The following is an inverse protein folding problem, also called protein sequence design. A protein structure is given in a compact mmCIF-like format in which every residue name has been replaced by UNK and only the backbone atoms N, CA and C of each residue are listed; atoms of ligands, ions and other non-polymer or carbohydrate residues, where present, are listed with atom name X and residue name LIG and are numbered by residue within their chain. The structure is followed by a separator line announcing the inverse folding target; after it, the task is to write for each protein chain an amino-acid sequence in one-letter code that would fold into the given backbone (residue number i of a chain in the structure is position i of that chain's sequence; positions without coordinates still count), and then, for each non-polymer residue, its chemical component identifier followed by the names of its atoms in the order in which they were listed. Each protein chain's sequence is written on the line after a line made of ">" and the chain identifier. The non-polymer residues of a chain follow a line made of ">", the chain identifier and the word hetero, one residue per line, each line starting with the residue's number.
data_IF_719822123181
#
_entry.id   IF_719822123181
#
_cell.length_a   1.000
_cell.length_b   1.000
_cell.length_c   1.000
_cell.angle_alpha   90.00
_cell.angle_beta   90.00
_cell.angle_gamma   90.00
#
_symmetry.space_group_name_H-M   'P 1'
#
loop_
_entity.id
_entity.type
_entity.pdbx_description
1 polymer ?
#
# COMPACT_ATOMS: atom_id res chain seq x y z
N UNK A 1 -5.86 -14.26 16.81
CA UNK A 1 -7.05 -13.72 16.36
C UNK A 1 -7.02 -12.18 15.68
N UNK A 2 -5.95 -10.94 15.62
CA UNK A 2 -5.61 -10.14 15.13
C UNK A 2 -5.42 -10.75 13.57
N UNK A 3 -4.61 -11.28 13.36
CA UNK A 3 -4.31 -12.07 11.98
C UNK A 3 -5.22 -12.49 11.61
N UNK A 4 -5.92 -13.60 12.38
CA UNK A 4 -7.30 -14.52 11.86
C UNK A 4 -8.27 -13.12 10.89
N UNK A 5 -8.29 -11.60 12.01
CA UNK A 5 -8.87 -10.72 11.53
C UNK A 5 -8.43 -10.07 10.27
N UNK A 6 -7.62 -9.83 10.16
CA UNK A 6 -6.54 -9.45 9.11
C UNK A 6 -6.63 -10.23 7.89
N UNK A 7 -6.65 -11.21 7.62
CA UNK A 7 -6.90 -12.03 6.74
C UNK A 7 -8.14 -12.61 6.10
N UNK A 8 -9.76 -12.29 6.87
CA UNK A 8 -10.89 -12.23 6.86
C UNK A 8 -11.33 -11.43 5.71
N UNK A 9 -10.44 -9.45 6.42
CA UNK A 9 -10.68 -8.09 6.05
C UNK A 9 -9.71 -7.95 4.68
N UNK A 10 -8.33 -8.74 4.33
CA UNK A 10 -8.05 -8.79 3.37
C UNK A 10 -9.10 -9.64 2.22
N UNK A 11 -9.57 -11.00 2.09
CA UNK A 11 -10.68 -11.72 1.60
C UNK A 11 -12.11 -11.64 1.28
N UNK A 12 -12.64 -10.49 2.15
CA UNK A 12 -14.30 -10.34 2.04
C UNK A 12 -14.62 -9.11 2.38
N UNK A 13 -13.36 -7.97 3.24
CA UNK A 13 -13.93 -6.57 3.65
C UNK A 13 -14.25 -7.18 4.59
N UNK A 14 -14.88 -5.86 5.36
CA UNK A 14 -15.11 -4.94 6.36
C UNK A 14 -16.51 -6.19 6.81
N UNK A 15 -17.71 -6.70 5.98
CA UNK A 15 -18.69 -7.34 6.15
C UNK A 15 -17.85 -8.67 6.38
N UNK A 16 -17.04 -9.25 6.31
CA UNK A 16 -16.34 -10.83 6.67
C UNK A 16 -15.73 -10.55 7.85
N UNK A 17 -15.58 -9.56 8.47
CA UNK A 17 -15.25 -9.46 9.87
C UNK A 17 -16.59 -9.39 11.15
N UNK A 18 -16.33 -10.77 11.69
CA UNK A 18 -17.35 -11.14 12.53
C UNK A 18 -16.72 -11.87 13.84
N UNK A 19 -17.51 -11.29 15.86
CA UNK A 19 -16.54 -11.92 16.32
C UNK A 19 -16.91 -13.68 16.06
N UNK A 20 -18.22 -14.74 15.37
CA UNK A 20 -17.65 -16.18 15.10
C UNK A 20 -17.25 -16.20 14.06
N UNK A 21 -16.88 -15.57 13.15
CA UNK A 21 -15.90 -15.64 12.22
C UNK A 21 -14.70 -15.59 12.48
N UNK A 22 -13.75 -14.93 12.86
CA UNK A 22 -12.60 -14.37 13.72
C UNK A 22 -12.11 -15.33 13.93
N UNK A 23 -13.09 -15.87 15.51
CA UNK A 23 -12.76 -17.08 16.59
C UNK A 23 -12.68 -18.36 15.78
N UNK A 24 -13.61 -18.70 15.21
CA UNK A 24 -13.40 -19.91 14.05
C UNK A 24 -12.04 -19.86 13.03
N UNK A 25 -12.13 -18.79 12.27
CA UNK A 25 -10.89 -18.82 11.59
C UNK A 25 -9.52 -18.79 12.27
N UNK A 26 -9.23 -18.17 14.02
CA UNK A 26 -8.45 -18.34 14.71
C UNK A 26 -7.98 -19.67 15.09
N UNK A 27 -9.33 -20.63 15.60
CA UNK A 27 -9.02 -21.51 16.31
C UNK A 27 -9.44 -21.22 17.23
N UNK A 28 -10.04 -20.07 18.09
CA UNK A 28 -10.09 -19.88 19.42
C UNK A 28 -12.05 -19.84 19.56
N UNK A 29 -11.98 -20.48 21.31
CA UNK A 29 -13.30 -20.41 21.21
C UNK A 29 -13.87 -18.75 21.33
N UNK A 30 -15.17 -19.04 20.95
CA UNK A 30 -16.15 -17.19 20.99
C UNK A 30 -16.03 -16.48 21.47
N UNK A 31 -15.70 -16.79 23.39
CA UNK A 31 -15.52 -15.55 24.32
C UNK A 31 -14.48 -15.14 24.20
N UNK A 32 -13.17 -15.96 23.35
CA UNK A 32 -11.82 -15.37 23.44
C UNK A 32 -12.18 -13.46 22.83
N UNK A 33 -13.07 -13.44 21.77
CA UNK A 33 -13.16 -12.77 21.00
C UNK A 33 -13.23 -11.63 21.82
N UNK A 34 -14.42 -11.43 23.01
CA UNK A 34 -15.19 -10.60 24.13
C UNK A 34 -13.82 -10.22 25.20
N UNK A 35 -13.41 -11.58 25.49
CA UNK A 35 -11.84 -10.87 26.33
C UNK A 35 -10.96 -10.32 25.87
N UNK A 36 -10.73 -10.07 24.66
CA UNK A 36 -9.43 -9.72 24.41
C UNK A 36 -9.80 -8.16 23.49
N UNK A 37 -10.88 -7.90 22.81
CA UNK A 37 -11.67 -6.92 22.71
C UNK A 37 -13.22 -6.30 22.93
N UNK A 38 -13.18 -5.26 23.23
CA UNK A 38 -14.41 -4.51 24.06
C UNK A 38 -15.02 -4.29 22.93
N UNK A 39 -15.09 -4.51 21.98
CA UNK A 39 -16.24 -4.14 20.44
C UNK A 39 -15.31 -4.85 19.41
N UNK A 40 -16.16 -4.94 18.43
CA UNK A 40 -15.78 -5.37 17.16
C UNK A 40 -14.91 -4.64 16.16
N UNK A 41 -15.19 -2.83 16.67
CA UNK A 41 -14.84 -1.89 16.03
C UNK A 41 -13.11 -1.92 16.52
N UNK A 42 -13.13 -2.40 17.49
CA UNK A 42 -11.56 -2.46 18.39
C UNK A 42 -10.37 -3.60 17.54
N UNK A 43 -11.30 -4.37 17.46
CA UNK A 43 -10.92 -5.75 16.76
C UNK A 43 -10.41 -5.60 15.13
N UNK A 44 -11.42 -4.73 14.39
CA UNK A 44 -11.13 -4.43 12.83
C UNK A 44 -9.82 -3.49 12.54
N UNK A 45 -9.79 -2.15 14.18
CA UNK A 45 -9.03 -1.56 14.22
C UNK A 45 -7.42 -2.03 14.09
N UNK A 46 -7.44 -3.09 15.14
CA UNK A 46 -6.19 -3.58 15.48
C UNK A 46 -5.96 -4.70 14.08
N UNK A 47 -6.58 -4.91 13.29
CA UNK A 47 -6.97 -5.87 12.33
C UNK A 47 -6.41 -4.93 11.00
N UNK A 48 -6.79 -3.66 10.58
CA UNK A 48 -6.29 -2.96 9.81
C UNK A 48 -5.10 -1.87 10.65
N UNK A 49 -4.76 -2.12 11.51
CA UNK A 49 -3.57 -1.79 11.86
C UNK A 49 -2.45 -3.05 11.54
N UNK A 50 -2.39 -4.23 11.70
CA UNK A 50 -2.06 -5.42 11.57
C UNK A 50 -1.55 -5.22 10.13
N UNK A 51 -2.63 -5.26 8.95
CA UNK A 51 -1.93 -5.06 8.06
C UNK A 51 -1.23 -4.10 7.52
N UNK A 52 -1.05 -2.91 7.68
CA UNK A 52 -0.31 -2.07 6.79
C UNK A 52 0.93 -2.04 7.89
N UNK A 53 0.46 -2.73 9.28
CA UNK A 53 2.45 -3.21 9.61
C UNK A 53 3.02 -4.02 8.99
N UNK A 54 2.28 -5.08 8.22
CA UNK A 54 2.90 -5.95 7.59
C UNK A 54 3.01 -5.29 5.90
N UNK A 55 2.32 -5.05 5.49
CA UNK A 55 2.26 -4.39 4.51
C UNK A 55 3.61 -3.35 3.92
N UNK A 56 3.57 -2.67 4.91
CA UNK A 56 4.79 -1.59 5.26
C UNK A 56 6.26 -2.30 5.45
N UNK A 57 6.53 -2.89 6.26
CA UNK A 57 7.14 -4.06 6.70
C UNK A 57 8.16 -4.79 5.28
N UNK A 58 7.20 -5.08 4.68
CA UNK A 58 7.68 -5.84 3.07
C UNK A 58 7.86 -4.81 2.35
N UNK A 59 7.12 -3.47 2.08
CA UNK A 59 7.99 -2.44 1.44
C UNK A 59 9.60 -2.23 2.31
N UNK A 60 9.65 -1.87 3.26
CA UNK A 60 10.86 -1.62 2.88
C UNK A 60 11.84 -2.78 3.09
N UNK A 61 11.30 -3.82 2.92
CA UNK A 61 12.33 -4.86 2.89
C UNK A 61 12.60 -5.03 1.17
N UNK A 62 11.48 -4.90 0.44
CA UNK A 62 11.88 -4.58 -0.74
C UNK A 62 13.08 -3.64 -1.28
N UNK A 63 12.89 -1.94 -0.99
CA UNK A 63 13.49 -1.23 -0.61
C UNK A 63 14.77 -1.05 -0.20
N UNK A 64 14.79 -1.75 0.71
CA UNK A 64 16.37 -2.06 1.07
C UNK A 64 16.73 -2.80 0.20
N UNK A 65 16.03 -3.80 -0.63
CA UNK A 65 16.89 -5.26 -1.41
C UNK A 65 17.30 -4.32 -2.88
N UNK A 66 17.11 -3.02 -2.94
CA UNK A 66 17.25 -2.03 -4.20
C UNK A 66 18.75 -2.07 -4.43
N UNK A 67 19.14 -2.25 -5.49
CA UNK A 67 20.72 -1.87 -5.46
C UNK A 67 20.90 0.30 -5.76
N UNK A 68 21.90 0.61 -5.06
CA UNK A 68 21.55 2.12 -5.51
C UNK A 68 22.71 2.50 -6.83
N UNK A 69 21.91 2.92 -8.03
CA UNK A 69 22.28 3.32 -9.05
C UNK A 69 21.62 4.52 -10.27
N UNK A 70 22.11 5.05 -10.43
CA UNK A 70 21.08 6.09 -11.53
C UNK A 70 19.82 4.44 -12.28
N UNK A 71 18.83 5.42 -12.62
CA UNK A 71 17.81 4.51 -13.45
C UNK A 71 16.99 5.36 -14.63
N UNK A 72 16.76 5.05 -15.12
CA UNK A 72 16.16 5.98 -16.44
C UNK A 72 14.19 6.26 -16.16
N UNK A 73 13.87 6.97 -16.29
CA UNK A 73 12.41 7.34 -16.28
C UNK A 73 12.03 5.60 -15.74
N UNK A 74 11.37 5.65 -17.19
CA UNK A 74 11.06 4.11 -17.43
C UNK A 74 11.02 3.06 -16.31
N UNK A 75 12.48 2.50 -16.31
CA UNK A 75 13.10 1.47 -15.35
C UNK A 75 12.90 2.16 -13.66
N UNK A 76 12.76 3.69 -13.04
CA UNK A 76 12.31 4.37 -12.04
C UNK A 76 10.82 3.68 -12.00
N UNK A 77 9.79 4.22 -12.90
CA UNK A 77 8.67 3.84 -12.73
C UNK A 77 8.38 2.49 -13.05
N UNK A 78 9.06 1.27 -13.33
CA UNK A 78 9.19 -0.08 -13.13
C UNK A 78 8.93 -0.36 -11.59
N UNK A 79 10.43 0.30 -10.98
CA UNK A 79 10.97 -0.40 -9.49
C UNK A 79 9.55 0.29 -8.73
N UNK A 80 9.13 1.92 -9.17
CA UNK A 80 8.19 2.46 -7.71
C UNK A 80 6.70 1.51 -8.31
N UNK A 81 6.48 1.13 -9.34
CA UNK A 81 5.40 0.02 -9.23
C UNK A 81 5.06 -1.01 -8.71
N UNK A 82 6.19 -1.97 -9.34
CA UNK A 82 6.34 -2.68 -8.37
C UNK A 82 6.04 -3.38 -6.37
N UNK A 83 6.91 -1.77 -6.42
CA UNK A 83 6.81 -1.62 -4.23
C UNK A 83 5.51 -1.33 -4.43
N UNK A 84 4.38 -0.87 -5.16
CA UNK A 84 3.26 -0.21 -4.44
C UNK A 84 2.10 -1.04 -5.09
N UNK A 85 1.89 -1.82 -6.12
CA UNK A 85 1.21 -2.50 -6.19
C UNK A 85 1.13 -3.79 -6.37
N UNK A 86 2.27 -4.06 -5.97
CA UNK A 86 2.75 -5.50 -5.19
C UNK A 86 2.49 -6.58 -6.46
N UNK A 87 3.32 -7.38 -6.49
CA UNK A 87 3.64 -8.47 -7.89
C UNK A 87 3.31 -9.88 -7.57
N UNK A 88 2.31 -10.12 -7.61
CA UNK A 88 1.90 -11.58 -7.67
C UNK A 88 0.49 -11.23 -9.30
N UNK A 89 0.49 -11.65 -10.05
CA UNK A 89 0.33 -11.75 -11.37
C UNK A 89 -0.98 -11.25 -11.71
N UNK A 90 -1.69 -11.23 -13.13
CA UNK A 90 -2.95 -11.16 -13.08
C UNK A 90 -4.05 -12.05 -12.75
N UNK A 91 -3.90 -12.76 -11.85
CA UNK A 91 -4.89 -13.84 -11.28
C UNK A 91 -6.10 -13.13 -10.70
N UNK A 92 -6.73 -13.79 -10.21
CA UNK A 92 -8.27 -13.04 -10.01
C UNK A 92 -8.13 -12.79 -8.53
N UNK A 93 -7.24 -13.45 -7.92
CA UNK A 93 -6.89 -12.78 -6.18
C UNK A 93 -6.63 -11.98 -5.85
N UNK A 94 -5.35 -11.98 -6.80
CA UNK A 94 -4.60 -10.55 -6.65
C UNK A 94 -5.25 -9.21 -7.00
N UNK A 95 -5.94 -9.43 -7.72
CA UNK A 95 -7.11 -8.62 -8.25
C UNK A 95 -8.40 -8.40 -7.69
N UNK A 96 -8.56 -8.98 -6.60
CA UNK A 96 -9.50 -8.79 -5.46
C UNK A 96 -8.95 -8.65 -4.29
N UNK A 97 -7.94 -8.79 -3.79
CA UNK A 97 -7.10 -8.12 -2.89
C UNK A 97 -6.34 -6.66 -3.33
N UNK A 98 -6.30 -6.61 -4.23
CA UNK A 98 -6.50 -4.98 -4.36
C UNK A 98 -7.56 -4.01 -4.75
N UNK A 99 -8.32 -4.85 -4.96
CA UNK A 99 -9.73 -3.83 -4.58
C UNK A 99 -10.13 -3.86 -3.47
N UNK A 100 -9.89 -5.11 -2.58
CA UNK A 100 -10.12 -5.17 -0.82
C UNK A 100 -8.95 -3.84 -0.60
N UNK A 101 -7.95 -3.86 -0.86
CA UNK A 101 -7.10 -2.72 -0.55
C UNK A 101 -7.44 -1.49 -0.21
N UNK A 102 -7.73 -0.71 -1.58
CA UNK A 102 -8.68 0.39 -1.92
C UNK A 102 -10.35 0.70 -1.23
N UNK A 103 -10.43 -0.35 -1.07
CA UNK A 103 -12.19 -0.42 -0.19
C UNK A 103 -11.73 0.43 0.95
N UNK A 104 -10.89 -0.51 1.69
CA UNK A 104 -10.12 -0.13 2.91
C UNK A 104 -9.89 0.97 3.51
N UNK A 105 -9.08 1.60 2.33
CA UNK A 105 -8.80 2.98 2.49
C UNK A 105 -10.05 3.69 2.82
N UNK A 106 -10.55 3.49 1.26
CA UNK A 106 -11.84 4.44 1.67
C UNK A 106 -12.73 4.36 3.03
N UNK A 107 -13.17 3.35 2.70
CA UNK A 107 -14.15 2.68 4.37
C UNK A 107 -13.48 3.72 5.52
N UNK A 108 -12.18 3.46 5.83
CA UNK A 108 -11.63 4.08 6.85
C UNK A 108 -11.46 5.72 6.85
N UNK A 109 -11.81 6.46 5.79
CA UNK A 109 -11.92 7.31 5.78
C UNK A 109 -13.41 8.08 6.44
N UNK A 110 -14.50 7.06 6.32
CA UNK A 110 -15.30 7.37 7.32
C UNK A 110 -15.48 6.93 8.59
N UNK A 111 -14.34 6.67 9.63
CA UNK A 111 -14.04 6.21 10.86
C UNK A 111 -12.94 6.92 11.44
N UNK A 112 -13.26 7.75 12.26
CA UNK A 112 -12.28 8.99 12.79
C UNK A 112 -11.13 7.89 13.56
N UNK A 113 -11.25 6.70 14.26
CA UNK A 113 -10.36 6.22 15.02
C UNK A 113 -8.74 5.26 13.89
N UNK A 114 -9.56 4.86 12.68
CA UNK A 114 -9.01 4.68 11.17
C UNK A 114 -8.60 5.58 10.61
N UNK A 115 -8.60 6.52 10.65
CA UNK A 115 -8.15 7.86 9.27
C UNK A 115 -6.68 8.21 10.19
N UNK A 116 -6.26 7.92 11.54
CA UNK A 116 -4.93 8.29 12.47
C UNK A 116 -4.27 7.06 11.55
N UNK A 117 -4.88 5.50 11.96
CA UNK A 117 -3.78 4.56 11.52
C UNK A 117 -3.53 4.84 9.65
N UNK A 118 -4.31 5.24 8.95
CA UNK A 118 -4.11 5.39 7.82
C UNK A 118 -3.07 6.64 7.38
N UNK A 119 -2.88 7.43 7.93
CA UNK A 119 -2.27 8.81 7.54
C UNK A 119 -0.55 8.25 8.37
N UNK A 120 -0.80 7.37 9.05
CA UNK A 120 0.20 6.69 9.88
C UNK A 120 0.99 5.68 8.29
N UNK A 121 0.29 4.90 7.77
CA UNK A 121 0.56 3.84 6.70
C UNK A 121 0.83 5.12 5.30
N UNK A 122 0.08 5.87 5.11
CA UNK A 122 0.48 6.79 3.95
C UNK A 122 2.09 6.85 3.99
N UNK A 123 2.19 7.87 5.21
CA UNK A 123 3.24 8.60 5.79
C UNK A 123 4.69 7.07 4.99
N UNK A 124 4.10 5.87 5.86
CA UNK A 124 5.66 5.36 5.76
C UNK A 124 5.40 4.51 4.52
N UNK A 125 4.49 4.74 3.75
CA UNK A 125 4.69 4.67 2.25
C UNK A 125 5.25 4.97 1.71
N UNK A 126 5.33 6.28 1.94
CA UNK A 126 6.25 7.86 1.55
C UNK A 126 7.20 7.97 1.43
N UNK A 127 7.48 7.69 2.99
CA UNK A 127 8.86 7.63 2.97
C UNK A 127 9.58 6.11 2.51
N UNK A 128 9.26 5.17 2.70
CA UNK A 128 10.11 3.77 1.75
C UNK A 128 9.95 4.09 0.09
N UNK A 129 9.11 4.97 -0.46
CA UNK A 129 8.89 5.41 -2.25
C UNK A 129 10.20 6.47 -2.12
N UNK A 130 10.05 7.61 -1.10
CA UNK A 130 11.03 8.20 -1.24
C UNK A 130 12.59 7.60 -0.99
N UNK A 131 12.85 6.50 -0.40
CA UNK A 131 14.11 5.97 -0.68
C UNK A 131 14.42 5.14 -1.82
N UNK A 132 13.44 4.91 -2.25
CA UNK A 132 13.67 4.02 -3.60
C UNK A 132 13.59 5.10 -4.93
N UNK A 133 13.38 6.74 -4.68
CA UNK A 133 13.83 7.24 -5.54
C UNK A 133 15.30 7.58 -5.63
N UNK A 134 15.50 8.13 -4.32
CA UNK A 134 16.92 8.01 -3.74
C UNK A 134 18.28 6.95 -4.22
N UNK A 135 17.34 5.69 -4.07
CA UNK A 135 18.54 4.21 -4.16
C UNK A 135 18.67 4.35 -6.31
N UNK A 136 17.82 5.12 -6.56
CA UNK A 136 17.38 5.32 -8.28
C UNK A 136 18.29 6.43 -8.65
N UNK A 137 18.95 7.19 -8.01
CA UNK A 137 19.79 8.27 -8.70
C UNK A 137 19.25 9.38 -8.64
N UNK A 138 17.81 9.48 -7.84
CA UNK A 138 16.92 10.77 -7.92
C UNK A 138 16.59 11.12 -6.69
N UNK A 139 15.86 12.59 -6.72
CA UNK A 139 15.85 13.35 -5.58
C UNK A 139 14.25 13.77 -5.55
N UNK A 140 13.81 14.45 -4.38
CA UNK A 140 12.10 15.32 -4.57
C UNK A 140 12.38 15.53 -3.36
N UNK A 141 11.43 16.19 -3.05
CA UNK A 141 10.78 16.88 -1.90
C UNK A 141 9.63 15.87 -1.51
N UNK A 142 9.36 15.67 -0.15
CA UNK A 142 8.09 14.88 0.54
C UNK A 142 7.11 14.77 -0.25
N UNK A 143 6.87 16.50 -0.42
CA UNK A 143 5.43 16.60 -1.00
C UNK A 143 5.30 15.89 -2.33
N UNK A 144 6.25 15.76 -3.55
CA UNK A 144 6.30 15.83 -4.55
C UNK A 144 6.25 13.68 -5.06
N UNK A 145 7.12 13.00 -3.72
CA UNK A 145 7.38 11.84 -3.37
C UNK A 145 5.96 11.76 -2.98
N UNK A 146 5.26 12.70 -1.85
CA UNK A 146 3.82 12.08 -1.93
C UNK A 146 2.48 12.01 -2.81
N UNK A 147 3.16 12.80 -4.10
CA UNK A 147 2.59 13.12 -5.28
C UNK A 147 2.52 12.16 -6.09
N UNK A 148 3.66 11.57 -6.05
CA UNK A 148 3.79 10.18 -7.07
C UNK A 148 3.17 8.84 -6.48
N UNK A 149 3.02 9.11 -4.91
CA UNK A 149 2.26 8.00 -4.21
C UNK A 149 0.23 8.32 -4.87
N UNK A 150 0.20 9.32 -4.79
CA UNK A 150 -0.97 9.59 -4.92
C UNK A 150 -1.42 9.40 -6.29
N UNK A 151 -0.04 9.44 -7.50
CA UNK A 151 -0.28 9.32 -9.05
C UNK A 151 -0.67 8.08 -9.11
N UNK A 152 -0.21 6.92 -8.60
CA UNK A 152 -0.02 5.40 -8.46
C UNK A 152 -1.46 5.40 -7.92
N UNK A 153 -2.07 5.68 -7.14
CA UNK A 153 -3.04 5.62 -6.31
C UNK A 153 -4.60 5.38 -7.09
N UNK A 154 -4.07 6.94 -7.87
CA UNK A 154 -5.52 7.21 -9.25
C UNK A 154 -4.62 6.15 -10.07
N UNK A 155 -4.19 6.51 -10.36
CA UNK A 155 -3.95 5.07 -11.89
C UNK A 155 -4.34 3.96 -12.13
N UNK A 156 -4.53 3.47 -10.82
CA UNK A 156 -4.61 1.69 -9.78
C UNK A 156 -6.32 1.94 -9.72
N UNK A 157 -6.80 3.07 -9.17
CA UNK A 157 -8.57 3.30 -9.02
C UNK A 157 -9.21 3.25 -9.92
N UNK A 158 -8.61 3.95 -11.11
CA UNK A 158 -8.99 4.21 -12.47
C UNK A 158 -9.03 3.05 -13.66
N UNK A 159 -7.66 2.02 -13.69
CA UNK A 159 -7.73 1.32 -14.38
C UNK A 159 -8.62 -0.01 -13.69
N UNK A 160 -9.23 -0.21 -12.36
CA UNK A 160 -10.41 -0.98 -11.67
C UNK A 160 -11.56 -0.65 -12.24
N UNK A 161 -11.86 0.40 -13.41
CA UNK A 161 -12.97 -0.03 -13.64
C UNK A 161 -13.20 -0.10 -15.06
N UNK A 162 -11.91 -0.03 -16.00
CA UNK A 162 -11.57 0.07 -17.40
C UNK A 162 -10.91 -1.23 -17.54
N UNK A 163 -11.32 -1.90 -18.28
CA UNK A 163 -10.45 -3.00 -18.79
C UNK A 163 -9.79 -3.18 -19.75
N UNK A 164 -9.58 -2.17 -20.16
CA UNK A 164 -8.69 -1.66 -21.57
C UNK A 164 -7.18 -1.90 -21.08
N UNK A 165 -6.68 -2.14 -19.75
CA UNK A 165 -4.92 -2.29 -19.35
C UNK A 165 -5.37 -2.61 -17.66
N UNK A 166 -4.37 -3.33 -17.31
CA UNK A 166 -3.92 -3.41 -16.09
C UNK A 166 -3.74 -2.04 -15.53
N UNK A 167 -4.15 -2.43 -14.21
CA UNK A 167 -3.54 -1.48 -12.65
C UNK A 167 -1.86 -1.10 -12.70
N UNK A 168 -1.05 -2.09 -13.03
CA UNK A 168 -0.01 -2.12 -13.71
C UNK A 168 0.47 -1.46 -14.55
N UNK A 169 0.29 -1.36 -15.86
CA UNK A 169 0.58 -0.76 -16.93
C UNK A 169 -0.28 0.71 -17.19
N UNK A 170 -1.25 1.07 -16.04
CA UNK A 170 -1.76 2.34 -16.15
C UNK A 170 -1.20 3.04 -15.29
N UNK A 171 -0.68 2.54 -13.90
CA UNK A 171 0.06 3.36 -13.16
C UNK A 171 1.57 3.26 -13.86
N UNK A 172 2.40 2.67 -14.46
CA UNK A 172 3.78 2.79 -14.96
C UNK A 172 3.72 3.83 -16.14
N UNK A 173 2.57 4.06 -16.96
CA UNK A 173 2.38 5.09 -18.04
C UNK A 173 2.85 6.03 -16.98
N UNK A 174 1.36 6.22 -16.12
CA UNK A 174 1.24 7.61 -15.37
C UNK A 174 2.84 7.89 -14.80
N UNK A 175 3.36 6.60 -14.48
CA UNK A 175 4.68 7.11 -13.53
C UNK A 175 5.62 7.96 -14.85
N UNK A 176 6.14 7.29 -15.42
CA UNK A 176 6.80 7.52 -16.84
C UNK A 176 6.50 9.15 -17.09
N UNK A 177 5.32 9.73 -17.39
CA UNK A 177 5.04 11.04 -17.98
C UNK A 177 5.43 11.55 -16.61
N UNK A 178 5.63 11.24 -15.02
CA UNK A 178 6.01 12.66 -13.89
C UNK A 178 6.81 12.68 -13.51
N UNK A 179 7.34 11.52 -14.20
CA UNK A 179 8.98 11.31 -12.72
C UNK A 179 10.00 11.95 -13.01
N UNK A 180 10.31 12.76 -14.31
CA UNK A 180 11.52 13.62 -14.43
C UNK A 180 11.17 15.23 -13.92
N UNK A 181 9.57 15.48 -13.77
CA UNK A 181 9.04 16.61 -13.36
C UNK A 181 9.10 16.78 -11.44
N UNK A 182 8.58 15.23 -10.71
CA UNK A 182 8.23 14.99 -9.75
C UNK A 182 9.55 15.04 -8.90
N UNK A 183 10.60 13.82 -9.39
CA UNK A 183 11.88 12.99 -9.00
C UNK A 183 13.04 13.60 -9.90
N UNK A 184 13.56 14.83 -10.09
CA UNK A 184 14.40 15.07 -11.38
C UNK A 184 15.87 14.20 -10.85
N UNK A 185 16.74 14.23 -11.30
CA UNK A 185 18.28 13.64 -10.82
C UNK A 185 18.61 14.18 -10.11
N UNK A 186 19.28 13.58 -9.06
CA UNK A 186 20.18 14.93 -8.00
C UNK A 186 21.31 15.34 -9.09
N UNK A 187 21.29 17.23 -8.86
CA UNK A 187 22.67 17.69 -9.75
C UNK A 187 23.40 17.14 -8.75
N UNK A 188 24.92 16.46 -9.49
CA UNK A 188 25.91 16.62 -8.33
C UNK A 188 26.42 17.86 -8.81
N UNK A 189 26.52 18.57 -7.10
CA UNK A 189 27.55 19.87 -7.00
C UNK A 189 28.88 19.56 -7.81
N UNK A 190 28.93 20.20 -8.53
CA UNK A 190 30.25 20.57 -9.33
C UNK A 190 31.03 20.68 -8.12
N UNK A 191 32.28 19.81 -7.83
CA UNK A 191 33.74 19.90 -7.05
C UNK A 191 33.66 21.67 -7.41
N UNK A 192 33.84 22.48 -6.24
CA UNK A 192 34.42 24.12 -6.61
C UNK A 192 35.90 24.02 -6.25
#
# INVERSE_FOLDING_TARGET
>A
MVSAAADLLSEGGFEAVRHRAVARRAGLPLASTTYYFSSLDDLIAAAVEFIGMREAAQLRTRVAGLSKRRRGAETTAEVLVELLVDHEGLDTVAYEQLISRYERYIACARQPALRDIQRRMLQQRTEAVGEAVERSGRSARPELISALVCAVDGAVVSALIDDSSSPQETARATLIDVIDVLAPYERRALPV
#
